data_IF_409616896942
#
_entry.id   IF_409616896942
#
_cell.length_a   1.000
_cell.length_b   1.000
_cell.length_c   1.000
_cell.angle_alpha   90.00
_cell.angle_beta   90.00
_cell.angle_gamma   90.00
#
_symmetry.space_group_name_H-M   'P 1'
#
loop_
_entity.id
_entity.type
_entity.pdbx_description
1 polymer ?
#
# COMPACT_ATOMS: atom_id res chain seq x y z
N UNK A 1 28.94 -58.09 -30.13
CA UNK A 1 27.53 -58.02 -29.86
C UNK A 1 27.24 -57.61 -27.97
N UNK A 2 27.70 -58.28 -27.08
CA UNK A 2 27.02 -58.52 -26.26
C UNK A 2 28.19 -56.47 -25.36
N UNK A 3 29.00 -56.42 -25.54
CA UNK A 3 29.72 -55.28 -25.25
C UNK A 3 28.92 -54.24 -25.35
N UNK A 4 27.97 -54.32 -26.55
CA UNK A 4 27.39 -52.96 -27.44
C UNK A 4 26.16 -52.90 -26.62
N UNK A 5 25.32 -54.69 -26.41
CA UNK A 5 23.99 -54.39 -25.54
C UNK A 5 24.68 -53.48 -23.78
N UNK A 6 25.39 -54.05 -23.40
CA UNK A 6 26.05 -53.91 -22.30
C UNK A 6 26.06 -52.47 -21.98
N UNK A 7 26.66 -51.57 -22.62
CA UNK A 7 27.00 -50.37 -22.81
C UNK A 7 25.49 -49.34 -23.31
N UNK A 8 24.59 -49.82 -24.05
CA UNK A 8 23.33 -49.33 -23.94
C UNK A 8 22.66 -49.10 -22.99
N UNK A 9 22.37 -50.38 -22.68
CA UNK A 9 21.86 -50.84 -21.23
C UNK A 9 22.04 -50.04 -20.08
N UNK A 10 23.49 -49.57 -19.98
CA UNK A 10 24.24 -48.55 -18.99
C UNK A 10 23.88 -46.97 -19.51
N UNK A 11 24.11 -46.30 -20.56
CA UNK A 11 23.49 -45.56 -21.12
C UNK A 11 21.73 -44.84 -20.66
N UNK A 12 21.34 -46.28 -21.29
CA UNK A 12 19.23 -45.46 -21.09
C UNK A 12 18.94 -45.67 -19.22
N UNK A 13 19.79 -47.01 -18.80
CA UNK A 13 19.23 -47.14 -17.38
C UNK A 13 20.03 -45.74 -16.75
N UNK A 14 21.47 -44.90 -16.79
CA UNK A 14 21.74 -44.34 -16.53
C UNK A 14 21.27 -42.57 -17.12
N UNK A 15 20.82 -42.19 -17.91
CA UNK A 15 20.12 -41.57 -18.78
C UNK A 15 18.65 -41.41 -17.95
N UNK A 16 17.98 -42.16 -17.49
CA UNK A 16 16.61 -42.57 -16.88
C UNK A 16 17.01 -41.86 -15.78
N UNK A 17 17.67 -42.46 -14.70
CA UNK A 17 18.05 -41.82 -13.60
C UNK A 17 18.81 -40.24 -13.56
N UNK A 18 19.19 -40.23 -14.18
CA UNK A 18 19.46 -38.50 -14.43
C UNK A 18 18.03 -37.33 -14.44
N UNK A 19 17.28 -37.98 -15.63
CA UNK A 19 16.17 -37.50 -16.41
C UNK A 19 15.33 -37.47 -14.58
N UNK A 20 15.00 -38.66 -13.96
CA UNK A 20 14.57 -38.57 -13.32
C UNK A 20 15.44 -37.67 -11.84
N UNK A 21 15.92 -37.65 -11.31
CA UNK A 21 16.57 -36.55 -10.56
C UNK A 21 16.97 -35.20 -10.80
N UNK A 22 16.86 -34.73 -12.14
CA UNK A 22 16.21 -33.53 -12.68
C UNK A 22 14.10 -33.18 -12.63
N UNK A 23 13.88 -34.41 -12.76
CA UNK A 23 12.24 -33.64 -12.77
C UNK A 23 11.01 -34.37 -11.22
N UNK A 24 12.29 -34.90 -10.24
CA UNK A 24 11.50 -35.77 -9.21
C UNK A 24 11.70 -34.42 -8.20
N UNK A 25 12.12 -33.70 -7.78
CA UNK A 25 12.40 -32.93 -6.24
C UNK A 25 12.80 -31.06 -6.16
N UNK A 26 11.99 -30.37 -7.46
CA UNK A 26 11.54 -29.03 -7.42
C UNK A 26 10.16 -29.11 -7.82
N UNK A 27 9.50 -29.82 -8.21
CA UNK A 27 8.45 -29.17 -8.85
C UNK A 27 6.89 -29.30 -7.70
N UNK A 28 6.87 -30.24 -7.40
CA UNK A 28 5.96 -30.64 -6.11
C UNK A 28 5.99 -30.43 -4.39
N UNK A 29 5.98 -29.12 -4.08
CA UNK A 29 5.86 -28.78 -3.13
C UNK A 29 6.17 -27.18 -3.02
N UNK A 30 5.47 -26.44 -3.73
CA UNK A 30 5.63 -25.17 -3.12
C UNK A 30 4.08 -24.81 -3.55
N UNK A 31 2.84 -25.40 -3.12
CA UNK A 31 1.64 -24.57 -2.92
C UNK A 31 1.63 -23.81 -1.18
N UNK A 32 1.83 -22.90 -0.93
CA UNK A 32 1.69 -22.09 0.73
C UNK A 32 0.27 -22.87 1.07
N UNK A 33 -0.26 -24.19 1.28
CA UNK A 33 -1.50 -24.22 1.49
C UNK A 33 -1.14 -24.48 3.37
N UNK A 34 -2.07 -23.84 3.72
CA UNK A 34 -3.38 -23.73 5.07
C UNK A 34 -4.17 -24.97 4.48
N UNK A 35 -4.88 -26.12 5.16
CA UNK A 35 -6.14 -26.22 4.79
C UNK A 35 -7.59 -25.55 5.29
N UNK A 36 -7.24 -24.37 4.57
CA UNK A 36 -8.78 -23.78 5.28
C UNK A 36 -8.42 -23.49 6.64
N UNK A 37 -7.78 -24.10 7.55
CA UNK A 37 -7.55 -23.64 9.23
C UNK A 37 -6.21 -22.62 9.48
N UNK A 38 -5.55 -22.69 8.63
CA UNK A 38 -4.30 -21.63 8.60
C UNK A 38 -4.83 -20.37 7.81
N UNK A 39 -4.67 -19.13 7.75
CA UNK A 39 -4.99 -17.84 6.99
C UNK A 39 -3.75 -17.97 6.03
N UNK A 40 -4.44 -17.74 4.42
CA UNK A 40 -3.44 -17.54 3.75
C UNK A 40 -2.75 -16.36 3.75
N UNK A 41 -3.06 -15.44 4.46
CA UNK A 41 -2.60 -13.95 4.85
C UNK A 41 -1.02 -14.18 4.97
N UNK A 42 -0.23 -12.66 4.20
CA UNK A 42 0.99 -12.56 4.16
C UNK A 42 0.94 -10.96 3.66
N UNK A 43 2.06 -9.87 3.98
CA UNK A 43 2.44 -8.84 3.65
C UNK A 43 2.51 -9.01 2.43
N UNK A 44 2.07 -7.49 1.31
CA UNK A 44 1.94 -7.56 0.27
C UNK A 44 3.14 -6.97 -0.35
N UNK A 45 3.42 -7.20 -1.51
CA UNK A 45 4.43 -6.89 -1.90
C UNK A 45 4.74 -6.07 -2.71
N UNK A 46 5.76 -5.11 -3.02
CA UNK A 46 6.29 -3.49 -3.27
C UNK A 46 5.26 -3.14 -4.97
N UNK A 47 5.49 -4.42 -5.59
CA UNK A 47 4.67 -4.68 -7.00
C UNK A 47 2.94 -4.48 -7.01
N UNK A 48 2.46 -4.85 -5.42
CA UNK A 48 1.40 -5.15 -5.21
C UNK A 48 0.83 -3.93 -4.84
N UNK A 49 1.66 -3.15 -3.43
CA UNK A 49 1.09 -2.10 -3.26
C UNK A 49 1.25 -1.03 -4.05
N UNK A 50 2.25 -1.16 -5.13
CA UNK A 50 2.35 -0.58 -6.12
C UNK A 50 0.91 0.10 -7.31
N UNK A 51 0.43 -0.70 -7.64
CA UNK A 51 -0.64 -1.18 -8.62
C UNK A 51 -1.87 -1.04 -7.89
N UNK A 52 -2.19 -1.81 -6.30
CA UNK A 52 -3.09 -1.42 -4.96
C UNK A 52 -3.63 0.35 -5.05
N UNK A 53 -2.57 1.05 -4.88
CA UNK A 53 -2.64 2.53 -4.22
C UNK A 53 -2.19 3.77 -5.48
N UNK A 54 -2.81 4.63 -5.34
CA UNK A 54 -2.17 6.12 -6.04
C UNK A 54 -1.22 6.29 -5.22
N UNK A 55 -0.42 6.33 -5.99
CA UNK A 55 0.94 7.24 -5.44
C UNK A 55 0.83 8.44 -6.11
N UNK A 56 0.98 9.42 -4.71
CA UNK A 56 0.39 10.96 -4.83
C UNK A 56 1.70 11.69 -4.04
N UNK A 57 2.27 12.67 -5.07
CA UNK A 57 3.58 13.48 -4.22
C UNK A 57 2.81 14.39 -2.79
N UNK A 58 3.40 14.09 -1.81
CA UNK A 58 3.11 14.40 -0.53
C UNK A 58 3.93 15.88 -0.19
N UNK A 59 2.95 16.69 -0.49
CA UNK A 59 3.71 17.83 -0.41
C UNK A 59 2.27 19.30 0.49
N UNK A 60 2.57 18.79 1.61
CA UNK A 60 1.54 19.48 2.28
C UNK A 60 1.68 21.17 2.53
N UNK A 61 2.81 21.69 2.48
CA UNK A 61 3.41 22.95 2.20
C UNK A 61 2.55 23.80 1.01
N UNK A 62 2.43 23.12 0.11
CA UNK A 62 2.47 23.41 -1.11
C UNK A 62 0.79 23.32 -1.26
N UNK A 63 0.31 22.22 -0.84
CA UNK A 63 -1.52 22.48 -0.54
C UNK A 63 -2.13 23.15 0.17
N UNK A 64 -1.19 23.63 1.34
CA UNK A 64 -1.53 25.01 2.29
C UNK A 64 -1.76 26.18 1.59
N UNK A 65 -1.31 26.46 0.77
CA UNK A 65 -1.34 27.92 -1.04
C UNK A 65 -1.94 27.38 -1.56
N UNK A 66 -2.74 26.00 -1.78
CA UNK A 66 -3.63 26.07 -2.65
C UNK A 66 -2.60 25.43 -4.18
N UNK A 67 -1.56 25.41 -4.19
CA UNK A 67 -1.09 24.92 -5.25
C UNK A 67 -0.52 23.09 -4.83
N UNK A 68 -0.57 22.84 -6.29
CA UNK A 68 -0.39 21.05 -6.46
C UNK A 68 -1.45 20.47 -6.11
N UNK A 69 -2.33 21.03 -5.78
CA UNK A 69 -3.55 19.86 -5.06
C UNK A 69 -4.13 18.49 -5.78
N UNK A 70 -3.93 17.56 -5.04
CA UNK A 70 -4.12 16.45 -5.38
C UNK A 70 -5.61 15.96 -5.87
N UNK A 71 -5.47 15.55 -6.98
CA UNK A 71 -7.11 15.24 -7.86
C UNK A 71 -7.74 14.02 -6.74
N UNK A 72 -7.01 13.08 -6.66
CA UNK A 72 -7.27 12.02 -6.44
C UNK A 72 -7.99 11.30 -4.74
N UNK A 73 -9.21 11.41 -4.79
CA UNK A 73 -9.89 10.84 -3.44
C UNK A 73 -9.57 9.98 -2.88
N UNK A 74 -9.67 9.79 -1.54
CA UNK A 74 -9.36 8.67 -0.86
C UNK A 74 -8.52 8.64 0.49
N UNK A 75 -7.85 7.32 0.96
CA UNK A 75 -7.44 7.22 2.43
C UNK A 75 -6.01 6.91 2.06
N UNK A 76 -5.01 8.13 2.88
CA UNK A 76 -3.98 7.70 3.11
C UNK A 76 -3.61 6.55 3.68
N UNK A 77 -2.99 5.17 3.41
CA UNK A 77 -2.56 4.25 4.19
C UNK A 77 -1.33 3.93 4.20
N UNK A 78 -0.06 4.68 3.80
CA UNK A 78 1.40 4.80 3.84
C UNK A 78 1.77 5.86 2.94
N UNK A 79 3.39 5.80 3.28
CA UNK A 79 3.71 6.03 2.05
C UNK A 79 5.19 5.73 1.94
N UNK A 80 5.54 6.24 0.82
CA UNK A 80 7.05 5.67 0.34
C UNK A 80 7.46 6.51 -0.44
N UNK A 81 9.30 6.71 -0.44
CA UNK A 81 9.89 7.33 -0.49
C UNK A 81 10.91 6.93 -2.37
N UNK A 82 10.75 8.05 -2.70
CA UNK A 82 11.37 7.77 -4.79
C UNK A 82 12.36 8.82 -4.98
N UNK A 83 13.56 8.34 -4.79
CA UNK A 83 14.75 9.62 -5.21
C UNK A 83 14.41 10.70 -4.81
N UNK A 84 14.57 10.71 -3.33
CA UNK A 84 14.04 11.80 -2.40
C UNK A 84 12.83 12.48 -2.07
N UNK A 85 12.01 12.35 -2.96
CA UNK A 85 10.76 12.69 -2.92
C UNK A 85 9.47 11.41 -1.94
N UNK A 86 8.68 12.69 -1.43
CA UNK A 86 8.01 11.18 -0.22
C UNK A 86 6.54 11.76 -1.47
N UNK A 87 6.04 10.17 -1.42
CA UNK A 87 4.87 9.99 -2.02
C UNK A 87 3.72 9.14 -1.09
N UNK A 88 2.55 10.07 -1.06
CA UNK A 88 1.42 9.02 -0.12
C UNK A 88 0.79 7.87 -1.17
N UNK A 89 0.89 6.81 -0.48
CA UNK A 89 0.22 5.21 -1.15
C UNK A 89 -1.63 6.05 -0.73
N UNK A 90 -2.13 6.07 -1.86
CA UNK A 90 -3.73 6.56 -1.53
C UNK A 90 -4.61 5.49 -1.93
N UNK A 91 -5.34 5.17 -1.14
CA UNK A 91 -6.27 3.89 -1.50
C UNK A 91 -7.54 5.21 -1.91
N UNK A 92 -8.57 4.69 -3.15
CA UNK A 92 -9.39 5.52 -3.73
C UNK A 92 -10.77 4.49 -4.24
N UNK A 93 -10.92 3.52 -3.68
CA UNK A 93 -11.57 2.40 -3.30
C UNK A 93 -12.61 3.11 -2.27
N UNK A 94 -13.75 2.53 -2.08
CA UNK A 94 -15.00 2.44 -1.16
C UNK A 94 -14.91 1.76 0.12
N UNK A 95 -13.73 2.23 0.71
CA UNK A 95 -13.26 1.33 2.07
C UNK A 95 -13.21 1.96 3.55
N UNK A 96 -13.46 1.45 4.54
CA UNK A 96 -13.63 1.82 5.86
C UNK A 96 -11.96 1.36 5.95
N UNK A 97 -11.50 2.14 7.10
CA UNK A 97 -10.43 1.94 7.61
C UNK A 97 -10.21 1.76 9.36
N UNK A 98 -9.66 1.20 10.21
CA UNK A 98 -9.57 0.69 11.48
C UNK A 98 -8.04 0.81 11.49
N UNK A 99 -7.86 1.79 12.50
CA UNK A 99 -6.69 2.09 13.00
C UNK A 99 -6.47 1.65 14.32
N UNK A 100 -5.72 0.63 14.95
CA UNK A 100 -5.36 -0.04 16.30
C UNK A 100 -3.98 0.19 16.64
N UNK A 101 -3.78 0.66 17.86
CA UNK A 101 -2.30 0.52 18.17
C UNK A 101 -2.36 1.35 19.49
N UNK A 102 -1.10 1.02 20.00
CA UNK A 102 -0.97 1.45 21.42
C UNK A 102 -0.69 3.06 21.81
N UNK A 103 -1.08 3.47 22.95
CA UNK A 103 -0.59 4.58 23.37
C UNK A 103 0.79 5.28 23.11
N UNK A 104 0.82 6.09 21.91
CA UNK A 104 2.15 7.26 21.66
C UNK A 104 2.86 6.70 20.60
N UNK A 105 2.65 5.58 19.69
CA UNK A 105 2.61 4.65 18.85
C UNK A 105 2.30 5.99 17.15
N UNK A 106 1.53 6.93 17.54
CA UNK A 106 1.38 7.85 16.20
C UNK A 106 0.26 8.04 15.61
N UNK A 107 -0.90 7.71 16.54
CA UNK A 107 -2.03 6.92 15.78
C UNK A 107 -2.72 8.62 15.01
N UNK A 108 -2.48 9.57 15.94
CA UNK A 108 -3.21 11.09 15.60
C UNK A 108 -1.62 11.43 15.01
N UNK A 109 -0.85 11.91 14.65
CA UNK A 109 0.41 12.42 14.36
C UNK A 109 0.77 12.18 12.85
N UNK A 110 0.84 10.62 12.91
CA UNK A 110 1.27 9.61 11.53
C UNK A 110 0.28 9.12 10.52
N UNK A 111 -1.12 9.03 10.96
CA UNK A 111 -2.20 8.50 10.07
C UNK A 111 -2.95 9.84 10.49
N UNK A 112 -3.88 10.36 11.52
CA UNK A 112 -4.81 10.99 11.56
C UNK A 112 -5.02 12.28 10.85
N UNK A 113 -4.13 13.48 10.86
CA UNK A 113 -3.68 14.48 10.95
C UNK A 113 -3.09 13.96 9.12
N UNK A 114 -1.90 13.55 8.69
CA UNK A 114 -1.98 13.31 7.06
C UNK A 114 -3.33 13.04 6.55
N UNK A 115 -4.29 12.49 6.66
CA UNK A 115 -5.48 11.91 6.41
C UNK A 115 -6.44 13.09 6.23
N UNK A 116 -6.87 13.51 6.96
CA UNK A 116 -7.46 15.32 7.38
C UNK A 116 -6.86 16.26 6.26
N UNK A 117 -5.47 16.30 6.47
CA UNK A 117 -4.98 17.44 5.92
C UNK A 117 -5.11 16.82 4.02
N UNK A 118 -4.59 16.17 3.86
CA UNK A 118 -4.83 14.89 2.86
C UNK A 118 -6.72 15.61 2.21
N UNK A 119 -7.33 15.19 3.28
CA UNK A 119 -9.12 15.53 2.50
C UNK A 119 -9.25 17.02 2.42
N UNK A 120 -8.54 17.76 3.62
CA UNK A 120 -8.55 18.86 2.79
C UNK A 120 -8.18 19.57 1.58
N UNK A 121 -7.18 18.98 1.14
CA UNK A 121 -6.14 19.06 -0.21
C UNK A 121 -6.74 18.95 -1.53
N UNK A 122 -7.47 17.60 -1.31
CA UNK A 122 -8.17 16.95 -2.12
C UNK A 122 -9.91 17.91 -2.33
N UNK A 123 -9.96 18.42 -1.28
CA UNK A 123 -11.76 19.43 -0.98
C UNK A 123 -12.71 18.31 -1.16
N UNK A 124 -11.99 17.56 -0.34
CA UNK A 124 -13.00 16.15 0.99
C UNK A 124 -13.80 16.65 1.96
N UNK A 125 -15.30 16.36 1.86
CA UNK A 125 -15.62 16.47 3.25
C UNK A 125 -15.37 15.68 3.67
N UNK A 126 -15.32 16.22 5.30
CA UNK A 126 -15.17 15.20 6.41
C UNK A 126 -16.03 15.45 7.73
N UNK A 127 -16.21 15.21 8.51
CA UNK A 127 -16.57 14.97 9.97
C UNK A 127 -15.52 14.01 11.14
N UNK A 128 -15.46 14.79 11.91
CA UNK A 128 -14.39 14.34 13.28
C UNK A 128 -15.15 14.23 14.43
N UNK A 129 -15.31 13.00 14.72
CA UNK A 129 -15.63 13.00 16.24
C UNK A 129 -14.22 13.06 17.32
N UNK A 130 -14.30 14.45 17.77
CA UNK A 130 -12.94 14.24 18.95
C UNK A 130 -13.24 14.87 20.55
N UNK A 131 -13.18 13.44 20.86
CA UNK A 131 -13.84 13.97 22.62
C UNK A 131 -12.28 14.08 23.41
N UNK A 132 -11.32 14.35 22.86
CA UNK A 132 -9.94 14.98 23.48
C UNK A 132 -9.98 16.45 22.97
N UNK A 133 -10.42 16.90 22.15
CA UNK A 133 -10.40 18.14 21.38
C UNK A 133 -8.72 18.74 20.89
N UNK A 134 -7.72 17.86 20.79
CA UNK A 134 -6.56 17.98 19.85
C UNK A 134 -6.78 18.03 18.84
N UNK A 135 -7.33 17.28 18.27
CA UNK A 135 -7.70 17.65 16.35
C UNK A 135 -8.25 19.22 16.74
N UNK A 136 -9.31 19.55 17.50
CA UNK A 136 -9.88 20.80 16.54
C UNK A 136 -8.95 21.67 17.09
N UNK A 137 -8.16 22.03 18.40
CA UNK A 137 -7.53 22.54 18.50
C UNK A 137 -6.19 22.64 17.28
N UNK A 138 -5.56 21.59 17.25
CA UNK A 138 -4.18 22.01 16.00
C UNK A 138 -4.92 22.06 14.71
N UNK A 139 -5.79 20.99 14.41
CA UNK A 139 -5.91 21.35 12.64
C UNK A 139 -7.06 22.20 12.37
N UNK A 140 -7.94 22.80 13.00
CA UNK A 140 -8.88 24.04 12.47
C UNK A 140 -8.16 24.77 11.77
N UNK A 141 -6.99 25.23 12.44
CA UNK A 141 -6.44 26.33 11.73
C UNK A 141 -5.62 26.05 10.36
N UNK A 142 -5.31 25.27 10.13
CA UNK A 142 -4.35 24.31 9.15
C UNK A 142 -5.66 23.67 8.02
N UNK A 143 -7.06 23.82 8.44
CA UNK A 143 -8.40 23.36 7.14
C UNK A 143 -8.97 24.70 7.17
N UNK A 144 -8.88 25.32 7.96
CA UNK A 144 -9.20 26.79 7.43
C UNK A 144 -8.33 27.41 6.16
N UNK A 145 -6.84 27.36 6.30
CA UNK A 145 -6.12 27.53 5.39
C UNK A 145 -6.33 27.09 4.16
N UNK A 146 -6.22 25.67 4.30
CA UNK A 146 -6.45 24.73 2.81
C UNK A 146 -7.73 24.87 2.44
N UNK A 147 -9.28 24.84 3.09
CA UNK A 147 -10.58 24.73 2.57
C UNK A 147 -10.70 26.64 2.42
N UNK A 148 -10.54 27.49 2.79
CA UNK A 148 -10.90 28.72 2.19
C UNK A 148 -10.15 29.16 1.13
N UNK A 149 -8.76 28.58 0.55
CA UNK A 149 -8.09 28.85 -0.72
C UNK A 149 -9.14 28.76 -2.04
N UNK A 150 -9.23 27.37 -1.68
CA UNK A 150 -10.75 26.89 -3.16
C UNK A 150 -11.69 27.78 -2.97
N UNK A 151 -12.46 28.00 -2.33
CA UNK A 151 -13.71 28.48 -1.94
C UNK A 151 -13.67 30.10 -2.13
N UNK A 152 -12.44 30.62 -1.62
CA UNK A 152 -12.59 32.21 -2.46
C UNK A 152 -12.63 32.65 -2.92
N UNK A 153 -12.58 32.00 -4.32
CA UNK A 153 -12.18 32.25 -5.63
C UNK A 153 -13.48 32.15 -6.76
N UNK A 154 -14.32 31.33 -6.47
CA UNK A 154 -15.32 30.99 -7.41
C UNK A 154 -17.15 30.64 -6.54
N UNK A 155 -17.69 31.64 -6.75
CA UNK A 155 -19.75 30.42 -7.05
C UNK A 155 -20.47 31.50 -5.53
N UNK A 156 -20.50 32.26 -5.23
CA UNK A 156 -21.81 32.86 -5.37
C UNK A 156 -22.60 32.35 -6.70
N UNK A 157 -24.27 32.12 -6.81
CA UNK A 157 -24.98 32.04 -8.21
C UNK A 157 -25.33 33.63 -7.92
#
# INVERSE_FOLDING_TARGET
MLVIAGVAMFSVIGGVSLLSHYYTLNGIKSRTVGDGQHGTARFATKKEIAETYVQVPYEPELWRRGENLPAAQGLVLGSMERAGKLYALVDTGDVHCLMIGAAGVGKTAHFLYPNIEYACACGMSFLTTDTKGDLYRNYAGIAKKILWLPYGSHRSP
#
